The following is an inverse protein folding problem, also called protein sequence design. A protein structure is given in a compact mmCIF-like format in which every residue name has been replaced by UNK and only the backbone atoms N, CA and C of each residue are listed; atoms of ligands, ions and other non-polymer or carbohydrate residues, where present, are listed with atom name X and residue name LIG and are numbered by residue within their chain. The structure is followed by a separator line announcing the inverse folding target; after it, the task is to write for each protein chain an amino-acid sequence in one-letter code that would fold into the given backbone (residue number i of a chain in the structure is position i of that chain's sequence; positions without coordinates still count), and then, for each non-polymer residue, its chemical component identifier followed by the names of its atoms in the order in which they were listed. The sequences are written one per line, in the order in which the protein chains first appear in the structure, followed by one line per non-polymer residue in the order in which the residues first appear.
data_IF_677794063667
#
_entry.id   IF_677794063667
#
_cell.length_a   1.000
_cell.length_b   1.000
_cell.length_c   1.000
_cell.angle_alpha   90.00
_cell.angle_beta   90.00
_cell.angle_gamma   90.00
#
_symmetry.space_group_name_H-M   'P 1'
#
loop_
_entity.id
_entity.type
_entity.pdbx_description
1 polymer ?
#
# COMPACT_ATOMS: atom_id res chain seq x y z
N UNK A 1 -18.22 41.00 -19.02
CA UNK A 1 -16.61 40.88 -18.00
C UNK A 1 -17.51 40.15 -16.58
N UNK A 2 -16.97 39.50 -16.75
CA UNK A 2 -14.82 39.20 -16.57
C UNK A 2 -14.65 40.08 -16.18
N UNK A 3 -13.90 39.79 -14.89
CA UNK A 3 -13.45 38.96 -14.14
C UNK A 3 -12.32 39.34 -12.52
N UNK A 4 -11.94 38.18 -12.21
CA UNK A 4 -11.30 38.14 -11.20
C UNK A 4 -11.22 38.69 -9.53
N UNK A 5 -11.73 38.26 -8.83
CA UNK A 5 -11.62 38.17 -7.51
C UNK A 5 -12.13 36.67 -6.93
N UNK A 6 -11.56 35.55 -7.14
CA UNK A 6 -11.49 34.78 -5.87
C UNK A 6 -10.36 33.37 -5.83
N UNK A 7 -9.79 33.60 -6.44
CA UNK A 7 -8.43 32.65 -6.78
C UNK A 7 -7.54 32.24 -5.28
N UNK A 8 -7.59 33.72 -4.92
CA UNK A 8 -6.50 33.67 -3.43
C UNK A 8 -6.93 33.12 -2.36
N UNK A 9 -8.41 32.33 -2.12
CA UNK A 9 -8.84 32.08 -0.79
C UNK A 9 -8.59 30.30 -1.11
N UNK A 10 -8.29 30.11 -2.25
CA UNK A 10 -8.73 28.28 -2.48
C UNK A 10 -6.86 27.59 -2.14
N UNK A 11 -5.86 28.63 -2.25
CA UNK A 11 -4.52 27.82 -2.07
C UNK A 11 -4.07 28.05 -0.55
N UNK A 12 -5.19 29.17 -0.09
CA UNK A 12 -4.15 29.66 1.78
C UNK A 12 -5.44 28.03 2.35
N UNK A 13 -6.27 27.87 2.15
CA UNK A 13 -7.33 26.32 2.33
C UNK A 13 -6.51 24.79 2.05
N UNK A 14 -6.28 25.03 1.33
CA UNK A 14 -5.08 24.12 0.71
C UNK A 14 -3.78 23.99 1.73
N UNK A 15 -3.32 25.02 2.21
CA UNK A 15 -1.94 24.94 2.96
C UNK A 15 -2.32 24.47 4.36
N UNK A 16 -3.95 24.89 5.24
CA UNK A 16 -4.04 24.70 6.08
C UNK A 16 -4.59 23.25 6.67
N UNK A 17 -4.82 22.30 5.42
CA UNK A 17 -5.48 20.90 5.67
C UNK A 17 -3.80 20.04 5.80
N UNK A 18 -3.41 20.42 4.98
CA UNK A 18 -1.87 19.32 4.83
C UNK A 18 -1.64 19.11 6.13
N UNK A 19 -1.32 19.70 7.35
CA UNK A 19 -1.17 19.71 8.87
C UNK A 19 -1.82 18.60 9.45
N UNK A 20 -2.95 18.20 8.81
CA UNK A 20 -3.66 17.13 9.45
C UNK A 20 -3.40 15.76 8.79
N UNK A 21 -2.83 15.47 8.43
CA UNK A 21 -1.70 14.28 6.99
C UNK A 21 -0.56 13.40 8.09
N UNK A 22 -0.39 13.52 9.42
CA UNK A 22 0.50 12.28 9.82
C UNK A 22 0.26 11.82 11.21
N UNK A 23 -1.05 11.27 11.06
CA UNK A 23 -0.80 9.99 11.62
C UNK A 23 -1.98 9.04 10.62
N UNK A 24 -1.78 7.76 10.73
CA UNK A 24 -1.98 6.69 9.32
C UNK A 24 -3.45 5.94 10.25
N UNK A 25 -4.62 6.87 9.25
CA UNK A 25 -5.76 6.50 9.49
C UNK A 25 -5.63 4.67 8.80
N UNK A 26 -5.75 4.07 9.69
CA UNK A 26 -6.72 2.46 9.47
C UNK A 26 -7.71 2.58 9.27
N UNK A 27 -8.34 2.64 7.80
CA UNK A 27 -9.60 2.00 7.06
C UNK A 27 -9.46 0.75 7.87
N UNK A 28 -11.07 0.41 9.13
CA UNK A 28 -11.18 -1.01 9.26
C UNK A 28 -11.34 -1.89 8.05
N UNK A 29 -10.57 -3.20 8.57
CA UNK A 29 -10.54 -3.88 7.33
C UNK A 29 -12.29 -4.94 7.48
N UNK A 30 -13.35 -4.07 7.16
CA UNK A 30 -14.64 -4.89 6.85
C UNK A 30 -14.45 -4.38 4.89
N UNK A 31 -13.86 -3.35 4.46
CA UNK A 31 -14.24 -3.02 2.83
C UNK A 31 -13.56 -4.29 1.83
N UNK A 32 -14.38 -4.69 1.20
CA UNK A 32 -14.26 -5.68 -0.23
C UNK A 32 -13.48 -4.27 -1.24
N UNK A 33 -13.85 -3.34 -0.82
CA UNK A 33 -13.73 -1.84 -1.46
C UNK A 33 -12.41 -0.72 -0.98
N UNK A 34 -11.49 -0.46 -2.18
CA UNK A 34 -10.69 0.53 -1.90
C UNK A 34 -11.11 1.58 -2.28
N UNK A 35 -11.74 2.60 -2.13
CA UNK A 35 -11.85 3.82 -3.40
C UNK A 35 -10.83 4.61 -3.32
N UNK A 36 -10.82 4.85 -4.63
CA UNK A 36 -9.51 5.66 -5.11
C UNK A 36 -8.56 4.07 -5.52
N UNK A 37 -8.52 3.23 -5.84
CA UNK A 37 -7.99 1.78 -6.49
C UNK A 37 -8.42 1.52 -7.66
N UNK A 38 -8.31 2.06 -8.29
CA UNK A 38 -9.05 1.94 -10.08
C UNK A 38 -7.92 1.03 -10.86
N UNK A 39 -6.68 0.78 -9.91
CA UNK A 39 -6.54 -0.57 -10.91
C UNK A 39 -5.72 -1.71 -10.38
N UNK A 40 -6.86 -1.65 -8.73
CA UNK A 40 -6.91 -2.62 -8.27
C UNK A 40 -5.43 -3.59 -7.57
N UNK A 41 -4.27 -2.40 -7.83
CA UNK A 41 -3.07 -2.37 -6.87
C UNK A 41 -3.25 -2.51 -5.73
N UNK A 42 -4.17 -2.02 -5.01
CA UNK A 42 -4.66 -1.58 -3.43
C UNK A 42 -3.68 -0.68 -2.98
N UNK A 43 -3.43 0.40 -3.80
CA UNK A 43 -2.60 1.21 -3.32
C UNK A 43 -3.47 2.45 -3.97
N UNK A 44 -3.82 3.32 -3.74
CA UNK A 44 -4.76 4.83 -4.14
C UNK A 44 -3.03 5.83 -4.54
N UNK A 45 -2.77 5.57 -5.72
CA UNK A 45 -0.99 6.32 -5.62
C UNK A 45 -1.14 7.37 -6.92
N UNK A 46 -0.32 7.57 -7.27
CA UNK A 46 -0.28 8.33 -8.32
C UNK A 46 -0.84 7.95 -10.24
N UNK A 47 -0.83 6.48 -10.50
CA UNK A 47 -1.16 5.80 -11.08
C UNK A 47 -2.86 6.02 -11.26
N UNK A 48 -3.22 5.80 -9.87
CA UNK A 48 -5.01 6.36 -9.83
C UNK A 48 -5.00 7.42 -10.19
N UNK A 49 -4.39 8.46 -9.42
CA UNK A 49 -4.55 9.94 -9.92
C UNK A 49 -4.59 10.04 -11.73
N UNK A 50 -3.56 9.12 -12.63
CA UNK A 50 -3.45 9.34 -13.72
C UNK A 50 -4.72 8.66 -14.64
N UNK A 51 -5.27 7.61 -13.90
CA UNK A 51 -7.11 7.11 -14.48
C UNK A 51 -7.83 7.87 -14.32
N UNK A 52 -8.18 9.03 -13.49
CA UNK A 52 -9.12 9.86 -12.39
C UNK A 52 -9.11 10.48 -13.71
N UNK A 53 -8.20 11.47 -13.90
CA UNK A 53 -7.98 12.59 -15.18
C UNK A 53 -8.57 12.24 -16.17
N UNK A 54 -8.09 11.03 -16.51
CA UNK A 54 -8.47 10.92 -17.90
C UNK A 54 -9.75 10.70 -18.29
N UNK A 55 -11.21 10.76 -17.13
CA UNK A 55 -12.19 11.08 -17.23
C UNK A 55 -13.15 12.30 -16.66
N UNK A 56 -11.96 12.77 -16.00
CA UNK A 56 -12.92 13.84 -15.44
C UNK A 56 -13.15 15.30 -16.74
N UNK A 57 -14.60 15.50 -15.92
CA UNK A 57 -15.42 16.26 -16.90
C UNK A 57 -16.11 15.56 -17.56
N UNK A 58 -16.11 14.27 -17.52
CA UNK A 58 -17.08 13.23 -18.09
C UNK A 58 -18.76 12.99 -16.81
N UNK A 59 -19.70 12.63 -17.85
CA UNK A 59 -21.10 12.53 -17.61
C UNK A 59 -21.58 10.98 -17.68
N UNK A 60 -22.42 10.68 -17.44
CA UNK A 60 -23.13 9.58 -17.41
C UNK A 60 -23.68 9.32 -18.97
N UNK A 61 -23.95 10.54 -19.15
CA UNK A 61 -24.32 10.35 -20.91
C UNK A 61 -22.86 10.78 -21.98
N UNK A 62 -22.17 10.08 -21.67
CA UNK A 62 -20.40 10.29 -22.32
C UNK A 62 -20.19 8.92 -22.39
N UNK A 63 -19.36 8.45 -23.75
CA UNK A 63 -18.83 7.37 -24.10
C UNK A 63 -17.95 6.70 -23.07
N UNK A 64 -16.84 7.57 -22.65
CA UNK A 64 -16.03 7.60 -21.45
C UNK A 64 -15.77 7.65 -20.23
N UNK A 65 -17.45 7.89 -19.67
CA UNK A 65 -17.38 7.84 -18.20
C UNK A 65 -17.41 6.56 -18.01
N UNK A 66 -16.86 6.75 -16.75
CA UNK A 66 -16.24 5.30 -15.37
C UNK A 66 -16.89 5.89 -14.26
N UNK A 67 -18.10 5.27 -14.30
CA UNK A 67 -18.86 5.05 -12.38
C UNK A 67 -17.53 5.00 -11.56
N UNK A 68 -16.83 4.39 -11.93
CA UNK A 68 -15.85 4.18 -10.60
C UNK A 68 -14.93 5.46 -10.14
N UNK A 69 -15.16 6.34 -10.72
CA UNK A 69 -14.45 8.12 -11.18
C UNK A 69 -15.43 8.93 -10.28
N UNK A 70 -16.96 8.26 -10.40
CA UNK A 70 -18.24 8.94 -9.64
C UNK A 70 -18.20 8.72 -8.11
N UNK A 71 -17.92 9.14 -7.32
CA UNK A 71 -17.33 8.77 -6.10
C UNK A 71 -18.89 9.16 -5.38
N UNK A 72 -19.78 10.15 -5.57
CA UNK A 72 -20.95 10.85 -4.51
C UNK A 72 -22.28 10.41 -5.54
N UNK A 73 -21.79 9.69 -6.66
CA UNK A 73 -23.12 9.09 -7.83
C UNK A 73 -24.12 9.89 -8.23
N UNK A 74 -23.19 11.25 -8.31
CA UNK A 74 -23.85 12.52 -8.88
C UNK A 74 -24.06 12.06 -10.84
N UNK A 75 -23.43 11.44 -11.19
CA UNK A 75 -23.44 10.98 -12.74
C UNK A 75 -22.75 11.96 -13.83
N UNK A 76 -21.84 12.43 -12.71
CA UNK A 76 -20.84 13.70 -13.64
C UNK A 76 -19.23 13.07 -12.21
N UNK A 77 -17.84 13.35 -13.25
CA UNK A 77 -16.86 13.17 -12.87
C UNK A 77 -16.29 14.25 -12.45
N UNK A 78 -16.96 15.29 -11.32
CA UNK A 78 -16.04 16.53 -11.33
C UNK A 78 -15.20 16.66 -9.88
N UNK A 79 -14.86 18.26 -9.72
CA UNK A 79 -14.57 18.45 -8.47
C UNK A 79 -14.62 18.02 -7.24
N UNK A 80 -16.06 17.30 -7.03
CA UNK A 80 -16.73 16.59 -5.71
C UNK A 80 -15.96 15.32 -5.81
N UNK A 81 -15.64 14.68 -6.89
CA UNK A 81 -14.95 13.42 -6.47
C UNK A 81 -13.48 13.33 -6.58
N UNK A 82 -13.27 14.16 -7.23
CA UNK A 82 -11.81 14.93 -7.13
C UNK A 82 -11.23 15.17 -5.05
N UNK A 83 -11.87 16.03 -4.78
CA UNK A 83 -11.69 16.00 -3.35
C UNK A 83 -11.95 14.68 -2.46
N UNK A 84 -13.25 13.95 -2.91
CA UNK A 84 -13.01 12.73 -1.99
C UNK A 84 -12.73 11.45 -2.70
N UNK A 85 -12.05 11.16 -3.86
CA UNK A 85 -10.28 10.84 -4.36
C UNK A 85 -9.28 11.34 -3.79
N UNK A 86 -8.81 12.43 -3.57
CA UNK A 86 -7.77 13.15 -2.64
C UNK A 86 -8.06 12.65 -1.14
N UNK A 87 -9.22 12.33 -0.72
CA UNK A 87 -8.93 12.29 0.63
C UNK A 87 -8.64 10.90 1.14
N UNK A 88 -8.42 9.92 -0.19
CA UNK A 88 -8.13 8.51 -0.20
C UNK A 88 -6.97 8.52 -0.68
N UNK A 89 -6.59 9.47 -0.94
CA UNK A 89 -4.89 9.76 -1.75
C UNK A 89 -3.94 8.84 -0.91
N UNK A 90 -3.00 8.31 -1.53
CA UNK A 90 -1.92 7.96 -0.66
C UNK A 90 -2.45 6.31 0.57
N UNK A 91 -4.12 6.27 0.72
CA UNK A 91 -4.26 4.92 0.96
C UNK A 91 -3.47 3.94 0.88
N UNK A 92 -3.40 2.69 1.50
CA UNK A 92 -3.13 1.16 1.14
C UNK A 92 -4.26 0.44 2.00
N UNK A 93 -5.23 -0.61 1.32
CA UNK A 93 -6.48 -1.13 1.70
C UNK A 93 -6.09 -2.69 2.23
N UNK A 94 -5.77 -3.00 2.71
CA UNK A 94 -5.41 -4.54 3.04
C UNK A 94 -6.91 -5.14 2.69
N UNK A 95 -6.42 -6.59 2.48
CA UNK A 95 -7.55 -7.29 1.69
C UNK A 95 -7.89 -8.63 2.57
N UNK A 96 -7.12 -8.05 3.97
CA UNK A 96 -6.36 -9.20 5.25
C UNK A 96 -5.34 -10.43 4.56
N UNK A 97 -4.68 -9.73 3.33
CA UNK A 97 -3.37 -10.46 2.99
C UNK A 97 -2.69 -9.19 3.61
N UNK A 98 -2.58 -7.99 3.82
CA UNK A 98 -1.49 -7.08 4.53
C UNK A 98 -1.84 -7.08 5.70
N UNK A 99 -1.84 -7.98 6.96
CA UNK A 99 -1.32 -7.68 8.64
C UNK A 99 0.01 -7.73 7.94
N UNK A 100 0.83 -6.57 8.37
CA UNK A 100 2.77 -7.06 8.57
C UNK A 100 2.95 -8.57 8.74
N UNK A 101 2.72 -9.17 7.64
CA UNK A 101 2.93 -10.35 7.30
C UNK A 101 3.69 -11.24 8.19
N UNK A 102 3.13 -11.55 9.40
CA UNK A 102 3.99 -12.42 9.86
C UNK A 102 3.93 -13.85 9.73
N UNK A 103 4.87 -14.60 10.62
CA UNK A 103 4.81 -16.50 9.70
C UNK A 103 5.87 -16.07 8.65
N UNK A 104 6.26 -17.24 7.76
CA UNK A 104 7.30 -18.43 7.28
C UNK A 104 6.68 -17.58 5.35
N UNK A 105 7.85 -16.80 4.83
CA UNK A 105 7.55 -16.80 3.34
C UNK A 105 8.59 -17.00 2.64
N UNK A 106 8.47 -17.94 1.32
CA UNK A 106 9.47 -18.38 0.80
C UNK A 106 9.67 -16.83 -0.47
N UNK A 107 10.69 -16.35 -0.36
CA UNK A 107 11.01 -15.14 -1.69
C UNK A 107 11.83 -15.81 -2.59
N UNK A 108 12.17 -14.98 -3.66
CA UNK A 108 13.30 -15.61 -4.52
C UNK A 108 14.06 -13.85 -4.78
N UNK A 109 15.03 -13.95 -5.28
CA UNK A 109 16.19 -12.84 -5.69
C UNK A 109 17.17 -13.26 -6.71
N UNK A 110 17.05 -12.45 -7.74
CA UNK A 110 17.59 -12.94 -9.22
C UNK A 110 18.89 -11.61 -9.14
N UNK A 111 20.24 -12.17 -8.74
CA UNK A 111 21.21 -11.96 -8.70
C UNK A 111 22.28 -12.65 -9.71
N UNK A 112 23.09 -11.80 -10.62
CA UNK A 112 23.88 -12.45 -11.62
C UNK A 112 23.55 -13.32 -12.80
N UNK A 113 22.77 -13.05 -12.99
CA UNK A 113 21.74 -14.21 -14.01
C UNK A 113 21.33 -15.67 -13.55
N UNK A 114 20.77 -15.57 -11.83
CA UNK A 114 20.25 -16.68 -11.41
C UNK A 114 19.55 -16.00 -10.13
N UNK A 115 18.39 -17.48 -10.31
CA UNK A 115 17.21 -16.61 -9.91
C UNK A 115 17.61 -17.63 -8.34
N UNK A 116 17.81 -16.82 -6.76
CA UNK A 116 18.26 -17.72 -5.56
C UNK A 116 16.46 -17.83 -4.89
N UNK A 117 16.73 -18.47 -4.34
CA UNK A 117 15.16 -18.43 -3.20
C UNK A 117 15.63 -19.07 -1.50
N UNK A 118 15.22 -17.40 -0.87
CA UNK A 118 15.86 -17.35 0.37
C UNK A 118 14.38 -17.50 1.06
N UNK A 119 14.21 -17.85 2.72
CA UNK A 119 13.07 -18.14 3.61
C UNK A 119 13.03 -16.80 4.67
N UNK A 120 11.88 -15.82 4.47
CA UNK A 120 11.62 -15.03 5.88
C UNK A 120 10.64 -15.32 6.88
N UNK A 121 11.72 -15.42 7.79
CA UNK A 121 10.54 -15.25 8.97
C UNK A 121 10.29 -14.25 9.51
N UNK A 122 9.27 -13.61 9.69
CA UNK A 122 8.59 -12.58 10.55
C UNK A 122 7.91 -12.69 11.98
N UNK A 123 8.24 -12.25 13.32
CA UNK A 123 7.46 -12.79 14.16
C UNK A 123 6.26 -12.47 14.16
N UNK A 124 5.29 -13.42 14.68
CA UNK A 124 4.25 -12.85 15.05
C UNK A 124 3.82 -11.52 16.15
N UNK A 125 4.56 -10.69 16.69
CA UNK A 125 4.79 -9.76 17.57
C UNK A 125 4.91 -8.58 16.69
N UNK A 126 5.91 -8.73 15.58
CA UNK A 126 5.80 -7.47 14.95
C UNK A 126 5.27 -7.27 13.84
N UNK A 127 4.73 -5.42 14.46
CA UNK A 127 3.82 -5.08 14.36
C UNK A 127 4.05 -3.84 12.92
N UNK A 128 4.96 -3.58 12.52
CA UNK A 128 5.66 -3.35 11.23
C UNK A 128 5.96 -1.97 11.38
N UNK A 129 5.71 -1.16 13.05
CA UNK A 129 5.71 0.44 13.38
C UNK A 129 7.07 0.42 13.69
N UNK A 130 7.46 -0.65 14.54
CA UNK A 130 8.58 -0.52 15.13
C UNK A 130 9.87 -1.17 14.66
N UNK A 131 11.15 -0.61 14.26
CA UNK A 131 12.39 -1.33 13.51
C UNK A 131 12.90 -2.06 14.69
N UNK A 132 13.35 -3.77 14.50
CA UNK A 132 13.87 -4.59 14.40
C UNK A 132 14.99 -5.08 14.17
N UNK A 133 16.20 -5.94 14.35
CA UNK A 133 16.90 -6.38 13.85
C UNK A 133 16.48 -7.41 12.75
N UNK A 134 17.51 -7.88 12.11
CA UNK A 134 17.48 -7.87 11.02
C UNK A 134 18.78 -9.37 11.14
N UNK A 135 18.47 -10.87 11.18
CA UNK A 135 19.53 -12.28 11.74
C UNK A 135 19.27 -12.66 10.17
N UNK A 136 20.45 -12.71 9.66
CA UNK A 136 20.55 -13.40 8.53
C UNK A 136 21.18 -15.02 8.49
N UNK A 137 20.93 -16.56 8.47
CA UNK A 137 21.17 -17.02 9.03
C UNK A 137 21.51 -18.37 8.18
N UNK A 138 22.80 -18.37 7.58
CA UNK A 138 23.43 -18.81 6.66
C UNK A 138 23.49 -20.44 6.46
N UNK A 139 22.75 -20.99 5.65
CA UNK A 139 23.43 -22.45 5.45
C UNK A 139 25.14 -22.71 4.82
N UNK A 140 25.81 -24.11 5.20
CA UNK A 140 26.92 -24.48 4.47
C UNK A 140 26.91 -24.86 3.03
N UNK A 141 27.92 -25.57 2.52
CA UNK A 141 28.01 -26.04 1.20
C UNK A 141 27.21 -26.70 1.07
N UNK A 142 26.19 -26.15 -0.42
CA UNK A 142 25.26 -27.20 -1.10
C UNK A 142 23.72 -27.65 -0.46
N UNK A 143 23.69 -26.50 0.93
CA UNK A 143 22.07 -26.57 1.60
C UNK A 143 21.42 -25.71 0.89
N UNK A 144 20.11 -25.77 1.11
CA UNK A 144 18.78 -25.20 0.43
C UNK A 144 18.29 -24.73 1.80
N UNK A 145 17.59 -23.55 1.49
CA UNK A 145 16.92 -23.09 2.69
C UNK A 145 15.90 -23.89 3.76
N UNK A 146 14.99 -24.29 3.27
CA UNK A 146 13.92 -24.78 3.35
C UNK A 146 14.33 -26.44 4.27
N UNK A 147 15.72 -26.80 4.13
CA UNK A 147 16.40 -27.74 4.77
C UNK A 147 17.03 -27.29 5.85
N UNK A 148 17.81 -26.19 5.46
CA UNK A 148 19.24 -25.56 6.61
C UNK A 148 17.29 -25.35 7.85
N UNK A 149 16.63 -24.46 7.74
CA UNK A 149 15.66 -24.07 8.55
C UNK A 149 15.19 -25.08 9.67
N UNK A 150 14.77 -26.20 9.07
CA UNK A 150 14.55 -27.14 9.85
C UNK A 150 16.15 -27.67 10.87
N UNK A 151 17.25 -27.56 10.28
CA UNK A 151 18.19 -28.38 11.15
C UNK A 151 18.99 -26.85 11.91
N UNK A 152 18.97 -25.75 11.68
CA UNK A 152 19.08 -24.46 12.36
C UNK A 152 17.79 -23.50 12.86
N UNK A 153 16.61 -24.04 13.06
CA UNK A 153 15.54 -23.24 13.39
C UNK A 153 15.71 -22.07 14.40
N UNK A 154 15.70 -20.80 14.18
CA UNK A 154 16.01 -19.94 15.16
C UNK A 154 14.17 -19.14 15.10
N UNK A 155 13.35 -20.10 14.48
CA UNK A 155 11.93 -19.01 14.87
C UNK A 155 11.46 -18.96 16.01
N UNK A 156 11.70 -19.82 17.46
CA UNK A 156 11.53 -19.82 18.73
C UNK A 156 11.90 -18.84 19.20
N UNK A 157 13.22 -18.58 19.01
CA UNK A 157 14.60 -17.26 19.43
C UNK A 157 13.91 -16.18 18.39
N UNK A 158 13.60 -15.80 17.26
CA UNK A 158 13.12 -14.71 16.78
C UNK A 158 11.83 -14.06 17.52
N UNK A 159 10.74 -14.97 17.66
CA UNK A 159 9.47 -14.80 18.31
C UNK A 159 9.95 -14.13 20.22
N UNK A 160 10.84 -14.40 20.64
CA UNK A 160 10.60 -13.98 22.54
C UNK A 160 12.30 -13.11 22.16
N UNK A 161 12.94 -12.88 21.50
CA UNK A 161 13.67 -11.72 21.01
C UNK A 161 13.34 -10.22 20.03
N UNK A 162 12.19 -10.35 19.69
CA UNK A 162 11.70 -9.75 18.29
C UNK A 162 12.50 -9.20 17.31
N UNK A 163 13.10 -10.12 16.47
CA UNK A 163 14.12 -9.96 15.36
C UNK A 163 13.67 -10.92 13.90
N UNK A 164 13.59 -9.91 13.11
CA UNK A 164 13.26 -10.68 11.75
C UNK A 164 14.21 -11.67 11.28
N UNK A 165 14.06 -13.08 10.74
CA UNK A 165 15.57 -13.90 10.53
C UNK A 165 15.02 -14.61 8.94
N UNK A 166 16.22 -14.13 8.24
CA UNK A 166 16.18 -15.36 6.87
C UNK A 166 17.29 -16.19 7.18
N UNK A 167 16.15 -16.83 5.91
CA UNK A 167 17.57 -18.43 5.56
C UNK A 167 17.78 -18.39 4.33
N UNK A 168 18.61 -17.45 3.63
CA UNK A 168 19.42 -17.13 2.10
C UNK A 168 19.82 -18.97 1.54
#
# INVERSE_FOLDING_TARGET
MCQRITTFAIIAIALMLIALFITGRTVPSTAAACPGDFDGNRRVNIADFLAFVVVFGTSSADANYNSQMDFDSSGSVEIADFLAFVEVFGTECGDGGDTNATGLFTQTLFHNGITREYIIYVPGSYDGTSKVPLMLNFHGYGGIANQYLKYADMRPLADIENFILVYP
#
